data_IF_509033020548
#
_entry.id   IF_509033020548
#
_cell.length_a   1.000
_cell.length_b   1.000
_cell.length_c   1.000
_cell.angle_alpha   90.00
_cell.angle_beta   90.00
_cell.angle_gamma   90.00
#
_symmetry.space_group_name_H-M   'P 1'
#
loop_
_entity.id
_entity.type
_entity.pdbx_description
1 polymer ?
#
# COMPACT_ATOMS: atom_id res chain seq x y z
N UNK A 1 -11.04 27.17 -4.44
CA UNK A 1 -11.60 25.97 -3.87
C UNK A 1 -12.06 25.72 -3.03
N UNK A 2 -13.72 25.79 -2.79
CA UNK A 2 -14.26 25.68 -1.66
C UNK A 2 -13.48 25.02 -0.01
N UNK A 3 -12.80 23.84 -0.45
CA UNK A 3 -12.47 23.04 0.40
C UNK A 3 -10.95 23.67 0.83
N UNK A 4 -10.46 24.34 0.24
CA UNK A 4 -9.12 25.06 0.89
C UNK A 4 -9.86 26.69 1.40
N UNK A 5 -10.32 27.09 1.16
CA UNK A 5 -11.28 28.41 1.60
C UNK A 5 -11.61 27.23 3.21
N UNK A 6 -12.19 26.95 3.46
CA UNK A 6 -12.92 26.39 4.75
C UNK A 6 -11.82 25.53 5.25
N UNK A 7 -10.63 24.75 4.96
CA UNK A 7 -9.66 24.35 5.96
C UNK A 7 -8.41 25.58 6.36
N UNK A 8 -8.54 26.34 4.99
CA UNK A 8 -7.58 27.39 5.40
C UNK A 8 -7.21 28.38 6.61
N UNK A 9 -8.98 27.98 7.12
CA UNK A 9 -9.63 28.77 8.36
C UNK A 9 -9.65 27.65 10.01
N UNK A 10 -8.70 26.99 9.64
CA UNK A 10 -8.22 26.21 10.89
C UNK A 10 -6.72 26.06 10.90
N UNK A 11 -5.77 26.08 9.39
CA UNK A 11 -4.60 25.59 9.47
C UNK A 11 -3.60 26.20 8.20
N UNK A 12 -2.27 26.26 8.06
CA UNK A 12 -1.75 27.09 6.96
C UNK A 12 -1.52 26.24 6.21
N UNK A 13 -2.52 26.08 4.79
CA UNK A 13 -2.78 25.25 3.89
C UNK A 13 -1.31 25.70 2.63
N UNK A 14 -0.66 26.46 2.96
CA UNK A 14 0.73 27.17 1.87
C UNK A 14 2.09 26.99 2.81
N UNK A 15 1.73 26.48 3.61
CA UNK A 15 3.19 25.85 4.27
C UNK A 15 3.86 24.51 3.47
N UNK A 16 3.34 23.60 2.86
CA UNK A 16 3.57 22.50 2.75
C UNK A 16 2.56 21.58 1.50
N UNK A 17 3.10 20.68 0.84
CA UNK A 17 2.50 20.02 0.26
C UNK A 17 1.10 19.11 0.69
N UNK A 18 1.59 18.57 2.14
CA UNK A 18 1.07 17.89 2.98
C UNK A 18 0.31 18.88 4.10
N UNK A 19 -0.39 20.12 4.15
CA UNK A 19 -0.49 20.48 5.28
C UNK A 19 -0.81 19.61 6.42
N UNK A 20 -0.30 19.70 7.98
CA UNK A 20 -0.53 19.57 9.07
C UNK A 20 -1.75 20.50 9.44
N UNK A 21 -3.17 19.82 10.00
CA UNK A 21 -4.23 20.47 10.59
C UNK A 21 -4.24 20.24 12.00
N UNK A 22 -4.42 20.62 13.29
CA UNK A 22 -4.97 20.06 14.30
C UNK A 22 -6.30 19.95 13.87
N UNK A 23 -6.75 18.91 13.76
CA UNK A 23 -8.15 18.56 13.03
C UNK A 23 -8.59 17.12 13.54
N UNK A 24 -9.51 16.75 14.25
CA UNK A 24 -9.66 15.25 14.28
C UNK A 24 -10.57 15.02 12.56
N UNK A 25 -10.16 13.46 12.15
CA UNK A 25 -10.22 12.79 10.73
C UNK A 25 -11.70 12.82 10.47
N UNK A 26 -12.41 13.15 11.75
CA UNK A 26 -14.57 12.99 11.71
C UNK A 26 -14.56 14.20 11.28
N UNK A 27 -14.43 15.09 11.98
CA UNK A 27 -14.66 17.20 11.28
C UNK A 27 -14.08 16.91 10.14
N UNK A 28 -12.22 16.25 9.51
CA UNK A 28 -12.26 16.76 8.38
C UNK A 28 -13.10 16.26 7.19
N UNK A 29 -13.76 14.91 7.20
CA UNK A 29 -14.58 14.46 6.67
C UNK A 29 -16.28 15.06 6.79
N UNK A 30 -16.11 15.93 7.71
CA UNK A 30 -17.25 16.23 7.83
C UNK A 30 -17.43 17.74 7.17
N UNK A 31 -16.45 18.66 7.34
CA UNK A 31 -16.18 19.58 6.57
C UNK A 31 -16.02 19.31 4.43
N UNK A 32 -15.29 18.40 4.18
CA UNK A 32 -15.43 18.21 2.95
C UNK A 32 -16.42 17.32 2.50
N UNK A 33 -17.08 16.77 3.32
CA UNK A 33 -18.71 16.07 2.69
C UNK A 33 -19.57 17.05 2.61
N UNK A 34 -19.50 17.94 3.47
CA UNK A 34 -20.68 19.53 3.07
C UNK A 34 -19.97 20.11 2.21
N UNK A 35 -19.34 20.53 2.00
CA UNK A 35 -18.69 20.94 0.29
C UNK A 35 -19.23 20.09 -0.82
N UNK A 36 -19.25 18.94 -0.81
CA UNK A 36 -19.79 18.41 -1.71
C UNK A 36 -19.37 16.98 -1.54
N UNK A 37 -20.65 16.42 -1.48
CA UNK A 37 -21.13 14.36 -1.17
C UNK A 37 -20.17 13.65 -2.49
N UNK A 38 -19.96 14.13 -3.29
CA UNK A 38 -19.30 13.76 -4.32
C UNK A 38 -17.69 13.21 -3.81
N UNK A 39 -17.44 14.19 -2.94
CA UNK A 39 -15.93 13.80 -2.54
C UNK A 39 -15.12 12.08 -2.12
N UNK A 40 -14.55 12.09 -2.29
CA UNK A 40 -14.04 10.62 -1.67
C UNK A 40 -12.46 11.38 -0.34
N UNK A 41 -13.25 10.64 1.01
CA UNK A 41 -12.19 10.91 1.99
C UNK A 41 -11.84 9.52 2.12
N UNK A 42 -10.76 9.37 1.61
CA UNK A 42 -9.51 7.90 1.64
C UNK A 42 -8.60 8.12 3.15
N UNK A 43 -8.86 7.41 4.08
CA UNK A 43 -7.66 7.06 4.98
C UNK A 43 -6.11 6.45 4.09
N UNK A 44 -5.03 7.58 4.04
CA UNK A 44 -3.32 7.01 3.39
C UNK A 44 -2.99 6.06 4.33
N UNK A 45 -2.14 4.82 3.61
CA UNK A 45 -1.04 4.14 3.85
C UNK A 45 -1.67 3.42 5.51
N UNK A 46 -2.73 3.05 5.24
CA UNK A 46 -3.75 2.52 6.53
C UNK A 46 -3.13 1.76 7.76
N UNK A 47 -1.96 1.41 7.30
CA UNK A 47 -1.12 0.74 8.48
C UNK A 47 0.56 0.96 8.82
N UNK A 48 0.75 2.28 8.32
CA UNK A 48 2.37 2.69 8.76
C UNK A 48 1.94 3.05 9.82
N UNK A 49 2.96 2.73 10.95
CA UNK A 49 3.07 2.59 12.53
C UNK A 49 2.58 4.12 12.76
N UNK A 50 2.42 5.00 11.74
CA UNK A 50 2.73 6.39 12.40
C UNK A 50 1.13 6.86 11.38
N UNK A 51 0.28 8.36 12.21
CA UNK A 51 -0.21 8.48 10.91
C UNK A 51 -1.26 7.81 10.02
N UNK A 52 -1.24 5.96 10.27
CA UNK A 52 -2.31 5.34 9.51
C UNK A 52 -2.94 5.15 10.28
N UNK A 53 -4.53 5.06 9.83
CA UNK A 53 -5.80 4.63 10.45
C UNK A 53 -5.66 3.10 11.55
N UNK A 54 -5.39 2.79 11.44
CA UNK A 54 -4.44 1.38 11.81
C UNK A 54 -2.95 1.52 12.87
N UNK A 55 -2.13 2.21 12.67
CA UNK A 55 -1.11 2.17 12.88
C UNK A 55 -1.24 1.99 14.54
N UNK A 56 0.05 1.35 14.65
CA UNK A 56 0.39 0.58 15.89
C UNK A 56 0.87 1.66 17.23
N UNK A 57 1.33 3.30 16.06
CA UNK A 57 1.44 4.42 17.41
C UNK A 57 0.14 5.12 17.77
N UNK A 58 -0.17 5.52 16.83
CA UNK A 58 -0.93 6.65 16.59
C UNK A 58 -2.58 6.84 16.29
N UNK A 59 -2.87 5.07 15.71
CA UNK A 59 -4.04 4.66 14.59
C UNK A 59 -5.22 4.14 15.92
N UNK A 60 -6.33 3.91 15.14
CA UNK A 60 -7.58 3.24 15.93
C UNK A 60 -7.85 1.88 15.65
N UNK A 61 -8.72 1.62 16.65
CA UNK A 61 -9.05 0.13 16.61
C UNK A 61 -10.05 -0.46 15.32
N UNK A 62 -10.73 0.51 14.85
CA UNK A 62 -11.92 0.45 13.93
C UNK A 62 -11.91 1.65 13.01
N UNK A 63 -12.66 1.92 11.85
CA UNK A 63 -12.99 2.94 10.81
C UNK A 63 -14.35 3.64 11.68
N UNK A 64 -14.82 2.92 12.38
CA UNK A 64 -15.89 3.51 13.11
C UNK A 64 -15.23 4.68 14.26
N UNK A 65 -14.53 3.94 14.86
CA UNK A 65 -13.92 5.02 16.40
C UNK A 65 -13.30 6.08 15.83
N UNK A 66 -12.67 5.91 14.22
CA UNK A 66 -12.04 6.99 13.80
C UNK A 66 -12.51 8.18 13.46
N UNK A 67 -13.83 7.89 12.78
CA UNK A 67 -14.68 8.64 12.07
C UNK A 67 -16.39 8.38 12.60
N UNK A 68 -16.50 7.89 13.09
CA UNK A 68 -17.84 7.75 14.37
C UNK A 68 -19.23 8.07 13.06
N UNK A 69 -19.94 8.83 13.18
CA UNK A 69 -21.09 8.82 12.39
C UNK A 69 -20.50 8.83 10.93
N UNK A 70 -19.81 9.40 10.61
CA UNK A 70 -19.24 9.43 9.30
C UNK A 70 -18.87 8.56 8.70
N UNK A 71 -18.09 7.41 9.32
CA UNK A 71 -17.91 5.92 9.06
C UNK A 71 -18.39 5.54 7.67
N UNK A 72 -19.60 5.50 7.68
CA UNK A 72 -20.60 5.98 6.29
C UNK A 72 -20.36 5.93 5.02
N UNK A 73 -19.41 6.97 5.30
CA UNK A 73 -19.35 7.74 4.41
C UNK A 73 -17.58 7.51 3.63
N UNK A 74 -17.11 6.24 4.62
CA UNK A 74 -15.42 6.25 4.30
C UNK A 74 -15.42 4.65 2.86
N UNK A 75 -15.33 4.75 2.01
CA UNK A 75 -15.38 3.70 0.99
C UNK A 75 -14.30 3.03 0.76
N UNK A 76 -13.10 3.85 0.71
CA UNK A 76 -12.23 3.07 0.66
C UNK A 76 -11.14 3.54 1.98
N UNK A 77 -9.87 2.86 2.15
CA UNK A 77 -8.96 2.94 2.54
C UNK A 77 -7.40 2.46 1.18
N UNK A 78 -6.51 3.21 1.72
CA UNK A 78 -5.18 2.87 0.99
C UNK A 78 -4.23 1.94 1.81
N UNK A 79 -3.98 0.81 0.73
CA UNK A 79 -3.08 -0.39 1.72
C UNK A 79 -1.61 0.50 2.21
N UNK A 80 -1.29 1.11 1.41
CA UNK A 80 0.39 1.26 0.91
C UNK A 80 1.00 0.38 1.36
N UNK A 81 2.65 0.56 1.47
CA UNK A 81 3.58 -0.29 1.22
C UNK A 81 4.13 -1.12 2.25
N UNK A 82 3.39 -1.02 3.81
CA UNK A 82 3.53 -1.66 4.76
C UNK A 82 2.59 -2.62 5.08
N UNK A 83 1.50 -2.97 4.00
CA UNK A 83 0.79 -3.74 3.71
C UNK A 83 -0.11 -4.48 2.58
N UNK A 84 -0.77 -5.51 2.38
CA UNK A 84 -1.20 -5.87 1.07
C UNK A 84 -2.93 -6.30 1.98
N UNK A 85 -3.53 -6.77 0.03
CA UNK A 85 -4.75 -7.22 0.97
C UNK A 85 -5.07 -8.09 1.69
N UNK A 86 -4.25 -9.30 1.76
CA UNK A 86 -4.16 -10.73 1.89
C UNK A 86 -4.31 -10.36 3.44
N UNK A 87 -3.25 -9.77 4.31
CA UNK A 87 -3.45 -8.79 5.70
C UNK A 87 -4.21 -8.36 6.16
N UNK A 88 -4.86 -7.34 4.73
CA UNK A 88 -6.35 -6.70 5.68
C UNK A 88 -7.60 -7.33 5.74
N UNK A 89 -7.70 -8.28 4.14
CA UNK A 89 -8.95 -9.29 4.83
C UNK A 89 -8.81 -10.43 6.40
N UNK A 90 -8.17 -9.71 7.35
CA UNK A 90 -8.24 -10.80 7.73
C UNK A 90 -9.09 -9.31 9.42
N UNK A 91 -9.03 -8.26 8.85
CA UNK A 91 -9.66 -7.66 9.76
C UNK A 91 -10.99 -7.05 8.78
N UNK A 92 -12.19 -6.82 9.70
CA UNK A 92 -13.17 -6.88 9.45
C UNK A 92 -13.33 -5.21 8.71
N UNK A 93 -12.47 -4.09 8.90
CA UNK A 93 -13.08 -3.04 8.05
C UNK A 93 -12.79 -3.42 6.69
N UNK A 94 -11.19 -4.30 6.33
CA UNK A 94 -10.17 -4.27 5.02
C UNK A 94 -11.57 -5.17 4.23
N UNK A 95 -12.45 -5.62 4.95
CA UNK A 95 -13.45 -6.77 3.77
C UNK A 95 -14.72 -5.99 3.44
N UNK A 96 -15.12 -5.02 4.44
CA UNK A 96 -16.21 -3.70 4.51
C UNK A 96 -15.88 -2.55 2.87
N UNK A 97 -14.93 -2.25 3.38
CA UNK A 97 -14.01 -1.17 2.61
C UNK A 97 -14.15 -1.75 1.08
N UNK A 98 -13.33 -0.49 0.21
CA UNK A 98 -12.81 -0.61 -0.89
C UNK A 98 -10.87 -0.82 -0.88
N UNK A 99 -10.36 -1.95 -1.12
CA UNK A 99 -8.80 -1.63 -0.66
C UNK A 99 -8.59 -0.85 -2.04
N UNK A 100 -7.71 0.16 -2.25
CA UNK A 100 -6.82 0.84 -3.06
C UNK A 100 -5.48 0.80 -2.89
N UNK A 101 -4.65 1.37 -3.81
CA UNK A 101 -3.21 0.91 -3.97
C UNK A 101 -2.49 2.25 -4.82
N UNK A 102 -1.77 2.58 -3.69
CA UNK A 102 -1.10 4.88 -4.45
C UNK A 102 0.42 4.30 -3.84
N UNK A 103 1.26 4.77 -5.19
CA UNK A 103 2.84 4.86 -4.92
C UNK A 103 2.73 5.56 -3.62
N UNK A 104 2.39 6.58 -3.10
CA UNK A 104 3.01 7.52 -2.33
C UNK A 104 4.08 8.28 -2.47
N UNK A 105 4.43 8.63 -4.52
CA UNK A 105 5.75 8.72 -4.94
C UNK A 105 6.40 10.27 -4.51
N UNK A 106 7.46 10.00 -3.79
CA UNK A 106 8.33 11.20 -3.78
C UNK A 106 9.66 11.69 -4.65
N UNK A 107 9.55 10.64 -5.83
CA UNK A 107 10.55 10.95 -6.99
C UNK A 107 9.77 9.86 -8.12
N UNK A 108 10.47 10.59 -9.34
CA UNK A 108 9.82 9.90 -10.41
C UNK A 108 10.17 8.03 -10.79
N UNK A 109 11.21 7.49 -9.68
CA UNK A 109 11.33 6.10 -10.33
C UNK A 109 10.34 5.85 -9.22
N UNK A 110 9.65 6.18 -8.02
CA UNK A 110 8.80 5.35 -7.26
C UNK A 110 7.38 5.38 -7.83
N UNK A 111 7.18 6.42 -8.86
CA UNK A 111 5.75 6.23 -9.34
C UNK A 111 5.26 5.20 -9.86
N UNK A 112 4.39 4.35 -9.31
CA UNK A 112 3.44 3.30 -10.04
C UNK A 112 4.17 2.50 -9.10
N UNK A 113 4.48 2.54 -8.19
CA UNK A 113 5.18 0.94 -7.27
C UNK A 113 4.00 0.46 -6.73
N UNK A 114 2.94 1.12 -6.73
CA UNK A 114 1.62 0.59 -6.21
C UNK A 114 0.72 1.50 -7.03
N UNK A 115 0.04 0.81 -7.63
CA UNK A 115 -1.42 1.25 -8.40
C UNK A 115 -2.53 0.51 -8.75
N UNK A 116 -3.47 1.24 -9.34
CA UNK A 116 -4.63 0.65 -8.98
C UNK A 116 -5.15 0.21 -10.79
N UNK A 117 -5.48 -0.74 -11.35
CA UNK A 117 -6.52 -0.87 -12.40
C UNK A 117 -8.13 -1.00 -12.68
N UNK A 118 -8.31 -0.08 -13.43
CA UNK A 118 -9.89 0.38 -13.59
C UNK A 118 -10.37 -0.01 -15.21
N UNK A 119 -11.24 -0.48 -15.73
CA UNK A 119 -11.93 -0.47 -17.11
C UNK A 119 -13.03 0.66 -16.58
N UNK A 120 -12.98 1.50 -16.77
CA UNK A 120 -13.61 2.38 -16.63
C UNK A 120 -13.20 4.19 -17.80
N UNK A 121 -14.41 5.01 -17.89
CA UNK A 121 -14.11 6.06 -18.81
C UNK A 121 -13.24 7.09 -17.75
N UNK A 122 -12.00 7.30 -18.26
CA UNK A 122 -11.16 8.52 -17.68
C UNK A 122 -11.47 9.69 -17.13
N UNK A 123 -12.45 9.61 -16.11
CA UNK A 123 -13.16 10.86 -15.80
C UNK A 123 -13.53 10.14 -13.99
N UNK A 124 -13.20 11.29 -13.02
CA UNK A 124 -13.35 11.26 -11.55
C UNK A 124 -14.60 10.51 -11.58
N UNK A 125 -16.04 10.77 -11.81
CA UNK A 125 -17.18 10.07 -11.35
C UNK A 125 -17.02 8.67 -11.55
N UNK A 126 -16.55 8.15 -13.19
CA UNK A 126 -16.28 6.66 -12.99
C UNK A 126 -15.86 6.13 -11.93
N UNK A 127 -14.13 6.60 -11.87
CA UNK A 127 -13.37 5.92 -11.42
C UNK A 127 -13.89 6.01 -9.40
N UNK A 128 -14.79 7.38 -8.82
CA UNK A 128 -14.73 7.31 -7.89
C UNK A 128 -15.93 6.20 -7.58
N UNK A 129 -16.94 5.93 -8.66
CA UNK A 129 -18.44 5.11 -8.26
C UNK A 129 -17.64 3.90 -8.49
N UNK A 130 -16.63 3.26 -9.24
CA UNK A 130 -15.90 1.86 -8.98
C UNK A 130 -15.82 1.73 -7.63
N UNK A 131 -14.94 2.48 -7.27
CA UNK A 131 -13.94 2.60 -5.54
C UNK A 131 -15.54 2.35 -4.71
N UNK A 132 -16.41 3.16 -4.81
CA UNK A 132 -17.66 3.40 -4.28
C UNK A 132 -18.58 2.18 -4.32
N UNK A 133 -18.61 1.40 -4.51
CA UNK A 133 -19.68 0.20 -5.45
C UNK A 133 -18.74 -1.16 -5.11
N UNK A 134 -17.02 -0.93 -5.28
CA UNK A 134 -16.66 -2.24 -5.37
C UNK A 134 -16.82 -3.11 -6.58
N UNK A 135 -16.93 -2.12 -7.36
CA UNK A 135 -17.58 -3.19 -8.85
C UNK A 135 -16.44 -3.98 -9.63
N UNK A 136 -16.04 -5.14 -9.29
CA UNK A 136 -15.47 -6.02 -10.13
C UNK A 136 -15.20 -6.29 -11.42
N UNK A 137 -15.86 -5.72 -12.47
CA UNK A 137 -16.38 -5.43 -13.74
C UNK A 137 -15.32 -3.74 -14.18
N UNK A 138 -15.33 -2.97 -13.32
CA UNK A 138 -14.72 -1.59 -13.40
C UNK A 138 -13.55 -1.09 -12.15
N UNK A 139 -13.33 -1.96 -11.37
CA UNK A 139 -12.39 -1.95 -10.67
C UNK A 139 -11.80 -3.28 -10.98
N UNK A 140 -10.13 -4.00 -11.58
CA UNK A 140 -10.31 -5.05 -12.13
C UNK A 140 -9.37 -5.51 -10.77
N UNK A 141 -8.33 -5.10 -10.75
CA UNK A 141 -7.29 -5.42 -9.49
C UNK A 141 -6.10 -4.33 -8.77
N UNK A 142 -5.47 -4.50 -7.73
CA UNK A 142 -4.70 -3.51 -7.51
C UNK A 142 -3.32 -3.83 -7.76
N UNK A 143 -2.60 -3.12 -7.84
CA UNK A 143 -1.05 -3.82 -8.05
C UNK A 143 -0.18 -3.12 -7.23
N UNK A 144 0.10 -4.25 -5.73
CA UNK A 144 1.10 -3.89 -4.50
C UNK A 144 2.53 -4.45 -4.15
N UNK A 145 3.01 -3.46 -3.76
CA UNK A 145 3.75 -4.02 -3.12
C UNK A 145 4.04 -4.68 -2.17
N UNK A 146 5.28 -5.91 -1.64
CA UNK A 146 5.79 -6.83 -1.11
C UNK A 146 5.66 -6.10 0.06
N UNK A 147 4.54 -6.55 1.43
CA UNK A 147 5.46 -5.70 2.72
C UNK A 147 6.02 -6.47 3.16
N UNK A 148 6.63 -7.84 2.79
CA UNK A 148 7.51 -7.87 3.49
C UNK A 148 8.87 -7.21 3.82
N UNK A 149 9.30 -6.77 2.65
CA UNK A 149 10.42 -5.82 2.37
C UNK A 149 10.42 -4.81 3.51
N UNK A 150 9.11 -4.62 3.89
CA UNK A 150 8.83 -3.39 4.62
C UNK A 150 10.00 -3.34 6.16
N UNK A 151 10.53 -2.28 6.40
CA UNK A 151 11.54 -2.59 7.20
C UNK A 151 10.97 -2.66 8.90
N UNK A 152 9.45 -2.48 8.67
CA UNK A 152 9.01 -2.84 10.07
C UNK A 152 7.95 -4.25 10.01
N UNK A 153 8.02 -4.88 9.43
CA UNK A 153 7.05 -5.59 8.76
C UNK A 153 6.96 -6.68 9.65
N UNK A 154 7.46 -7.71 10.12
CA UNK A 154 7.80 -8.48 11.51
C UNK A 154 8.47 -7.74 12.76
N UNK A 155 8.14 -8.50 14.15
CA UNK A 155 8.54 -7.74 15.46
C UNK A 155 10.26 -8.25 15.22
N UNK A 156 10.54 -7.31 15.91
CA UNK A 156 12.25 -7.47 15.84
C UNK A 156 13.19 -6.70 16.49
N UNK A 157 14.33 -6.88 16.71
CA UNK A 157 15.36 -6.04 17.61
C UNK A 157 16.72 -6.41 16.65
N UNK A 158 16.67 -5.13 16.32
CA UNK A 158 18.02 -4.55 14.86
C UNK A 158 19.03 -5.01 15.45
N UNK A 159 19.70 -4.33 16.90
CA UNK A 159 21.24 -4.90 17.76
C UNK A 159 21.17 -6.45 17.48
N UNK A 160 20.39 -6.97 18.36
CA UNK A 160 20.27 -8.45 17.70
C UNK A 160 20.13 -9.06 17.15
N UNK A 161 19.62 -9.02 15.62
CA UNK A 161 19.45 -9.52 14.74
C UNK A 161 18.32 -10.79 14.64
N UNK A 162 17.39 -9.92 15.44
CA UNK A 162 16.21 -11.01 15.87
C UNK A 162 15.09 -10.33 14.81
N UNK A 163 14.01 -11.15 14.05
CA UNK A 163 13.09 -11.12 13.86
C UNK A 163 11.99 -12.49 14.00
N UNK A 164 11.06 -11.74 14.48
CA UNK A 164 9.92 -12.85 14.81
C UNK A 164 8.31 -12.54 14.39
N UNK A 165 8.04 -13.31 13.98
CA UNK A 165 6.56 -13.27 13.82
C UNK A 165 5.40 -12.79 14.98
N UNK A 166 4.59 -12.54 14.78
CA UNK A 166 3.30 -12.00 15.86
C UNK A 166 3.39 -12.90 17.08
N UNK A 167 2.94 -14.23 16.47
CA UNK A 167 3.03 -15.43 17.19
C UNK A 167 4.12 -15.94 17.94
N UNK A 168 4.72 -15.61 17.40
CA UNK A 168 6.54 -16.09 18.49
C UNK A 168 6.72 -14.77 19.31
N UNK A 169 6.75 -13.45 18.69
CA UNK A 169 6.78 -12.55 20.04
C UNK A 169 6.05 -12.26 21.03
N UNK A 170 4.56 -12.92 20.76
CA UNK A 170 3.67 -12.81 22.19
C UNK A 170 4.60 -14.23 22.72
N UNK A 171 4.99 -15.24 22.14
CA UNK A 171 5.42 -16.24 23.60
C UNK A 171 6.63 -15.10 24.31
N UNK A 172 7.16 -14.20 24.06
CA UNK A 172 8.03 -14.29 24.93
C UNK A 172 7.78 -12.59 25.04
N UNK A 173 6.39 -12.49 25.53
CA UNK A 173 5.67 -11.15 25.84
C UNK A 173 6.01 -9.98 25.21
N UNK A 174 6.49 -10.26 24.40
CA UNK A 174 7.45 -8.83 23.62
C UNK A 174 8.72 -8.12 23.76
N UNK A 175 9.15 -9.38 24.50
CA UNK A 175 10.88 -9.03 24.87
C UNK A 175 11.75 -9.67 23.80
N UNK A 176 12.80 -9.24 23.80
CA UNK A 176 14.12 -9.99 22.84
C UNK A 176 14.73 -11.28 24.04
N UNK A 177 14.44 -12.02 23.38
CA UNK A 177 15.19 -13.34 24.15
C UNK A 177 16.53 -13.22 24.42
N UNK A 178 17.41 -12.38 23.72
CA UNK A 178 18.57 -12.66 23.83
C UNK A 178 18.94 -11.22 24.67
N UNK A 179 18.46 -10.18 24.77
CA UNK A 179 18.98 -9.44 25.56
C UNK A 179 17.78 -8.36 26.84
N UNK A 180 17.00 -8.81 26.92
CA UNK A 180 15.60 -9.03 27.49
C UNK A 180 15.02 -7.16 27.73
N UNK A 181 15.35 -6.67 26.61
CA UNK A 181 14.94 -5.22 26.13
C UNK A 181 13.57 -5.43 25.42
N UNK A 182 12.79 -4.40 24.92
CA UNK A 182 11.91 -4.66 24.08
C UNK A 182 11.90 -4.74 22.62
N UNK A 183 10.95 -5.65 22.27
CA UNK A 183 10.92 -5.55 20.66
C UNK A 183 10.42 -4.36 19.91
N UNK A 184 10.82 -4.34 18.71
CA UNK A 184 10.17 -3.34 17.55
C UNK A 184 8.95 -3.98 17.53
N UNK A 185 7.88 -3.77 17.72
CA UNK A 185 6.78 -4.29 17.15
C UNK A 185 6.18 -3.63 15.32
N UNK A 186 6.42 -4.39 14.86
CA UNK A 186 6.20 -4.96 13.41
C UNK A 186 4.68 -4.30 12.90
N UNK A 187 4.38 -4.22 11.73
CA UNK A 187 3.00 -4.09 10.88
C UNK A 187 2.01 -5.20 11.26
N UNK A 188 2.55 -6.18 10.90
CA UNK A 188 2.13 -7.70 11.06
C UNK A 188 1.39 -7.91 11.98
N UNK A 189 2.06 -7.68 13.75
CA UNK A 189 1.31 -7.75 14.86
C UNK A 189 0.36 -6.94 15.14
N UNK A 190 0.60 -5.56 14.82
CA UNK A 190 -0.34 -4.98 14.29
C UNK A 190 -1.74 -5.55 14.12
N UNK A 191 -1.83 -5.40 12.59
CA UNK A 191 -2.84 -6.71 11.88
C UNK A 191 -3.14 -7.43 12.81
N UNK A 192 -2.32 -8.41 13.52
CA UNK A 192 -2.58 -9.88 14.17
C UNK A 192 -3.56 -9.31 15.47
N UNK A 193 -3.04 -7.92 16.02
CA UNK A 193 -4.41 -7.49 17.10
C UNK A 193 -5.57 -7.08 16.90
N UNK A 194 -6.08 -6.45 15.31
CA UNK A 194 -7.09 -6.24 15.05
C UNK A 194 -7.69 -6.96 14.58
N UNK A 195 -7.00 -8.54 13.96
CA UNK A 195 -8.06 -9.64 13.08
C UNK A 195 -9.09 -10.35 13.76
N UNK A 196 -9.93 -10.37 13.12
CA UNK A 196 -11.31 -11.52 13.11
C UNK A 196 -11.04 -12.47 12.50
N UNK A 197 -9.93 -12.68 11.53
CA UNK A 197 -9.67 -13.86 10.57
C UNK A 197 -8.31 -14.54 11.11
N UNK A 198 -8.80 -15.64 10.94
CA UNK A 198 -6.97 -16.40 10.27
C UNK A 198 -5.97 -15.91 9.48
N UNK A 199 -4.97 -16.15 9.53
CA UNK A 199 -4.31 -15.88 8.59
C UNK A 199 -4.50 -16.67 6.99
N UNK A 200 -4.23 -16.32 6.12
CA UNK A 200 -4.73 -17.01 4.63
C UNK A 200 -6.38 -16.92 4.43
N UNK A 201 -6.91 -15.89 5.25
CA UNK A 201 -8.46 -15.92 4.98
C UNK A 201 -8.95 -14.77 3.71
N UNK A 202 -9.65 -15.68 2.71
CA UNK A 202 -9.74 -15.09 1.18
C UNK A 202 -11.68 -14.99 1.52
N UNK A 203 -11.80 -13.33 1.34
CA UNK A 203 -13.52 -13.31 1.54
C UNK A 203 -14.05 -13.39 0.05
N UNK A 204 -15.26 -13.82 0.07
CA UNK A 204 -15.50 -13.59 -1.82
C UNK A 204 -16.11 -12.55 -1.92
N UNK A 205 -16.19 -12.50 -3.44
CA UNK A 205 -16.47 -11.00 -4.45
C UNK A 205 -15.43 -10.27 -3.99
N UNK A 206 -13.70 -10.16 -3.67
CA UNK A 206 -12.91 -9.29 -3.41
C UNK A 206 -12.32 -8.81 -4.89
N UNK A 207 -11.94 -7.44 -4.63
CA UNK A 207 -10.86 -6.84 -5.65
C UNK A 207 -9.99 -8.08 -5.67
N UNK A 208 -9.46 -8.53 -7.13
CA UNK A 208 -7.85 -8.83 -7.05
C UNK A 208 -6.93 -8.30 -6.60
N UNK A 209 -5.21 -8.55 -6.28
CA UNK A 209 -4.36 -7.83 -6.20
C UNK A 209 -3.20 -9.09 -7.37
N UNK A 210 -2.14 -7.82 -7.51
CA UNK A 210 -0.60 -8.52 -8.09
C UNK A 210 0.00 -8.00 -7.69
N UNK A 211 0.94 -8.77 -6.78
CA UNK A 211 2.71 -7.96 -5.98
C UNK A 211 3.61 -7.86 -6.64
N UNK A 212 4.03 -6.74 -7.36
CA UNK A 212 5.32 -6.55 -8.20
C UNK A 212 6.36 -6.01 -7.12
N UNK A 213 7.59 -6.56 -7.50
CA UNK A 213 9.10 -5.82 -7.66
C UNK A 213 9.16 -4.79 -8.87
N UNK A 214 9.48 -3.97 -8.65
CA UNK A 214 9.98 -2.36 -9.45
C UNK A 214 10.92 -3.17 -10.71
N UNK A 215 10.91 -3.00 -12.20
CA UNK A 215 11.86 -3.91 -12.66
C UNK A 215 13.52 -3.52 -13.03
N UNK A 216 13.76 -1.85 -11.99
CA UNK A 216 15.07 -2.04 -11.88
C UNK A 216 15.77 -2.54 -10.54
N UNK A 217 14.58 -3.34 -9.53
CA UNK A 217 15.35 -4.02 -8.50
C UNK A 217 15.25 -5.28 -9.36
N UNK A 218 14.73 -5.53 -9.71
CA UNK A 218 14.75 -7.47 -10.24
C UNK A 218 16.33 -7.31 -11.22
N UNK A 219 16.64 -6.20 -11.84
CA UNK A 219 17.50 -6.06 -12.63
C UNK A 219 18.22 -6.22 -12.17
N UNK A 220 18.57 -5.16 -10.83
CA UNK A 220 19.92 -4.58 -10.24
C UNK A 220 19.92 -6.28 -9.19
N UNK A 221 18.95 -6.82 -8.74
CA UNK A 221 19.31 -8.26 -8.24
C UNK A 221 19.76 -9.05 -9.13
N UNK A 222 19.66 -9.97 -10.46
CA UNK A 222 19.67 -10.18 -11.28
C UNK A 222 21.28 -10.15 -11.60
N UNK A 223 21.61 -8.89 -11.41
CA UNK A 223 23.28 -8.68 -11.53
C UNK A 223 24.01 -8.30 -10.76
N UNK A 224 23.46 -8.58 -9.35
CA UNK A 224 23.97 -8.30 -8.48
C UNK A 224 24.86 -6.87 -8.01
N UNK A 225 24.12 -6.20 -8.30
CA UNK A 225 24.53 -4.95 -8.21
C UNK A 225 23.17 -3.84 -7.63
N UNK A 226 23.17 -2.59 -7.25
CA UNK A 226 22.28 -1.56 -6.79
C UNK A 226 21.78 -1.04 -7.80
N UNK A 227 20.28 -1.05 -7.53
CA UNK A 227 19.46 -0.36 -8.35
C UNK A 227 19.71 0.95 -9.16
N UNK A 228 20.48 1.28 -8.17
CA UNK A 228 21.38 2.96 -9.14
C UNK A 228 22.25 2.59 -9.93
N UNK A 229 22.55 1.57 -10.75
CA UNK A 229 23.98 1.28 -10.95
C UNK A 229 23.88 1.66 -12.54
N UNK A 230 24.73 1.95 -13.33
CA UNK A 230 24.63 2.31 -14.79
C UNK A 230 24.02 1.30 -15.64
N UNK A 231 24.50 0.29 -15.25
CA UNK A 231 24.13 -0.74 -15.77
C UNK A 231 22.49 -1.83 -15.71
N UNK A 232 21.93 -1.35 -14.54
CA UNK A 232 20.52 -1.17 -14.59
C UNK A 232 19.68 -0.10 -15.25
N UNK A 233 20.18 1.01 -15.19
CA UNK A 233 19.38 1.85 -15.85
C UNK A 233 19.69 2.07 -18.02
N UNK A 234 20.78 1.27 -18.15
CA UNK A 234 20.71 0.96 -19.60
C UNK A 234 19.80 -0.44 -19.79
N UNK A 235 19.91 -0.85 -19.21
CA UNK A 235 19.09 -2.05 -19.24
C UNK A 235 17.76 -1.68 -18.79
N UNK A 236 17.66 -1.46 -18.04
CA UNK A 236 16.08 -0.96 -17.82
C UNK A 236 14.97 -0.10 -19.17
N UNK A 237 16.09 0.55 -19.98
CA UNK A 237 15.91 1.30 -20.92
C UNK A 237 15.64 0.73 -22.25
N UNK A 238 16.48 -0.53 -21.96
CA UNK A 238 16.37 -1.02 -23.69
C UNK A 238 15.23 -2.26 -23.12
N UNK A 239 14.45 -2.61 -21.87
CA UNK A 239 13.20 -3.30 -21.82
C UNK A 239 12.45 -2.04 -22.56
N UNK A 240 12.23 -1.06 -21.66
CA UNK A 240 11.21 0.16 -21.94
C UNK A 240 10.97 0.25 -23.55
N UNK A 241 12.44 0.31 -23.74
CA UNK A 241 12.03 0.57 -25.75
C UNK A 241 11.54 -0.26 -26.41
N UNK A 242 12.05 -1.84 -26.10
CA UNK A 242 11.38 -3.07 -27.01
C UNK A 242 9.84 -3.40 -26.67
N UNK A 243 9.57 -3.03 -24.81
CA UNK A 243 7.92 -3.16 -24.49
C UNK A 243 7.14 -2.05 -24.24
N UNK A 244 7.46 -0.95 -24.02
CA UNK A 244 7.02 -0.02 -23.91
C UNK A 244 6.67 0.56 -22.47
N UNK A 245 6.48 -0.23 -22.02
CA UNK A 245 6.48 0.14 -20.44
C UNK A 245 6.28 -0.45 -19.27
N UNK A 246 6.75 -0.92 -18.07
CA UNK A 246 7.27 -1.34 -16.84
C UNK A 246 5.86 -2.37 -16.64
N UNK A 247 4.90 -2.01 -16.37
CA UNK A 247 3.92 -2.88 -16.44
C UNK A 247 3.34 -3.84 -17.21
N UNK A 248 3.84 -3.76 -18.56
CA UNK A 248 3.90 -4.54 -19.62
C UNK A 248 4.66 -5.96 -19.51
N UNK A 249 5.74 -5.00 -19.14
CA UNK A 249 6.74 -5.86 -18.89
C UNK A 249 6.80 -6.57 -18.00
N UNK A 250 6.93 -6.32 -16.46
CA UNK A 250 6.61 -7.12 -15.16
C UNK A 250 4.74 -8.14 -15.10
N UNK A 251 4.01 -7.82 -16.54
CA UNK A 251 2.45 -8.83 -16.00
C UNK A 251 2.35 -9.56 -17.45
N UNK A 252 3.03 -8.74 -18.28
CA UNK A 252 2.28 -9.48 -19.78
C UNK A 252 3.24 -10.22 -20.48
N UNK A 253 4.61 -9.42 -21.00
CA UNK A 253 5.13 -9.79 -21.81
C UNK A 253 5.88 -11.28 -21.92
N UNK A 254 5.62 -12.48 -22.98
CA UNK A 254 5.48 -14.00 -22.61
C UNK A 254 7.25 -13.73 -22.07
N UNK A 255 7.70 -15.35 -21.64
CA UNK A 255 9.06 -15.72 -21.50
C UNK A 255 10.24 -15.61 -22.43
N UNK A 256 9.66 -16.26 -23.88
CA UNK A 256 9.92 -16.61 -24.79
C UNK A 256 10.77 -14.92 -25.17
N UNK A 257 9.90 -13.92 -24.95
CA UNK A 257 10.59 -12.45 -25.91
C UNK A 257 11.51 -12.09 -24.83
N UNK A 258 11.08 -11.74 -22.99
CA UNK A 258 12.65 -11.50 -22.44
C UNK A 258 13.80 -12.53 -22.93
N UNK A 259 13.37 -13.49 -23.05
CA UNK A 259 14.97 -14.03 -23.09
C UNK A 259 15.43 -13.75 -24.25
N UNK A 260 14.68 -13.57 -25.41
CA UNK A 260 15.45 -12.89 -26.48
C UNK A 260 15.91 -11.62 -26.38
N UNK A 261 15.37 -11.45 -25.35
CA UNK A 261 15.88 -9.41 -25.51
C UNK A 261 16.84 -9.28 -24.53
N UNK A 262 17.24 -9.66 -22.96
CA UNK A 262 17.82 -9.69 -22.09
C UNK A 262 18.80 -10.89 -21.68
N UNK A 263 19.21 -10.51 -20.64
CA UNK A 263 20.27 -12.18 -19.84
C UNK A 263 19.34 -12.87 -19.47
N UNK A 264 18.87 -14.29 -19.73
CA UNK A 264 18.52 -15.40 -19.01
C UNK A 264 18.26 -15.06 -17.24
N UNK A 265 19.27 -14.52 -16.84
CA UNK A 265 18.92 -14.16 -15.30
C UNK A 265 17.82 -13.08 -14.89
N UNK A 266 17.66 -12.01 -15.81
CA UNK A 266 17.05 -11.05 -15.71
C UNK A 266 15.32 -11.25 -16.23
N UNK A 267 15.17 -12.37 -17.22
CA UNK A 267 14.15 -12.93 -17.54
C UNK A 267 13.37 -13.35 -16.72
N UNK A 268 14.42 -14.67 -16.43
CA UNK A 268 13.73 -15.73 -15.04
C UNK A 268 13.42 -14.50 -13.88
N UNK A 269 14.08 -13.53 -13.30
CA UNK A 269 13.77 -12.44 -12.36
C UNK A 269 12.72 -12.26 -12.50
N UNK A 270 12.22 -11.53 -13.70
CA UNK A 270 10.86 -10.80 -14.19
C UNK A 270 9.66 -12.03 -13.82
N UNK A 271 9.72 -13.37 -14.52
CA UNK A 271 8.98 -14.56 -14.14
C UNK A 271 8.96 -14.81 -13.03
N UNK A 272 9.48 -15.06 -11.94
CA UNK A 272 9.14 -15.49 -10.58
C UNK A 272 9.00 -14.66 -10.10
N UNK A 273 8.84 -13.19 -10.05
CA UNK A 273 8.28 -12.00 -9.25
C UNK A 273 6.33 -12.22 -9.86
N UNK A 274 6.32 -12.90 -11.27
CA UNK A 274 4.84 -12.94 -11.46
C UNK A 274 4.35 -14.06 -10.66
#
# INVERSE_FOLDING_TARGET
MKINTHLGWIGNLRADGRPILGLDSKELAKIVLNISEDCLVVPGHCLTPWFGIFGSKSGFDSIEECFEDYSKYIYAMETGLSADPVMLWRMSDGRKITLISNSDAHSLAHIGREANVFDTEISYSAIAEAIKFKDPQKFLYTIEFFPQEGKYHYDGHRICGISLSPQESKKYNNICPNCGRPLTIGVLNRVDSLADRAEGFKPENVIPFKSLVPLAEVIADALGVMPGAKQVDEEYKNLIEKFENEFKILLDVPRQDLESTTLPEIAEGIIRVR
#
